data_IF_678678451619
#
_entry.id   IF_678678451619
#
_cell.length_a   1.000
_cell.length_b   1.000
_cell.length_c   1.000
_cell.angle_alpha   90.00
_cell.angle_beta   90.00
_cell.angle_gamma   90.00
#
_symmetry.space_group_name_H-M   'P 1'
#
loop_
_entity.id
_entity.type
_entity.pdbx_description
1 polymer ?
#
# COMPACT_ATOMS: atom_id res chain seq x y z
N UNK A 1 6.32 7.88 -18.47
CA UNK A 1 6.85 7.66 -16.84
C UNK A 1 7.45 8.75 -16.27
N UNK A 2 7.06 9.46 -15.17
CA UNK A 2 6.90 10.48 -14.21
C UNK A 2 7.46 9.92 -13.02
N UNK A 3 8.10 10.98 -12.39
CA UNK A 3 8.78 10.63 -10.77
C UNK A 3 8.04 10.56 -9.88
N UNK A 4 8.04 10.46 -8.99
CA UNK A 4 7.40 10.56 -7.76
C UNK A 4 7.93 10.20 -6.43
N UNK A 5 8.32 11.22 -5.38
CA UNK A 5 8.95 10.39 -4.36
C UNK A 5 8.23 10.58 -2.86
N UNK A 6 7.55 9.71 -2.96
CA UNK A 6 6.23 9.35 -1.72
C UNK A 6 6.33 9.48 -0.30
N UNK A 7 8.06 9.40 0.08
CA UNK A 7 8.87 10.53 1.10
C UNK A 7 8.62 12.42 1.33
N UNK A 8 7.98 12.64 0.34
CA UNK A 8 7.99 13.90 0.50
C UNK A 8 6.44 14.50 0.13
N UNK A 9 5.91 14.89 0.91
CA UNK A 9 4.43 15.75 0.69
C UNK A 9 4.31 16.62 -0.23
N UNK A 10 5.27 17.18 -0.55
CA UNK A 10 5.67 18.50 -1.95
C UNK A 10 5.77 17.71 -2.81
N UNK A 11 6.39 16.88 -2.86
CA UNK A 11 6.47 15.85 -4.40
C UNK A 11 5.49 14.69 -4.63
N UNK A 12 4.11 14.73 -3.89
CA UNK A 12 3.46 14.01 -3.86
C UNK A 12 2.11 15.16 -4.44
N UNK A 13 2.39 16.22 -3.58
CA UNK A 13 0.96 17.25 -4.25
C UNK A 13 1.43 17.78 -5.63
N UNK A 14 2.79 18.47 -5.78
CA UNK A 14 3.56 18.43 -7.06
C UNK A 14 2.79 17.61 -8.56
N UNK A 15 2.70 16.24 -8.11
CA UNK A 15 2.57 15.16 -8.74
C UNK A 15 0.68 15.36 -8.94
N UNK A 16 0.69 15.32 -8.23
CA UNK A 16 -0.72 15.32 -8.26
C UNK A 16 -1.91 16.37 -8.80
N UNK A 17 -1.04 17.98 -8.51
CA UNK A 17 -1.37 18.83 -9.48
C UNK A 17 -1.03 19.15 -10.51
N UNK A 18 0.24 18.63 -11.71
CA UNK A 18 0.21 18.50 -12.64
C UNK A 18 -0.93 17.32 -13.48
N UNK A 19 -1.04 16.31 -13.01
CA UNK A 19 -2.25 15.56 -13.46
C UNK A 19 -3.20 16.19 -13.41
N UNK A 20 -4.09 17.04 -12.46
CA UNK A 20 -4.87 17.66 -12.00
C UNK A 20 -5.01 18.59 -13.31
N UNK A 21 -3.83 19.18 -13.71
CA UNK A 21 -3.94 20.45 -14.77
C UNK A 21 -4.08 20.18 -16.33
N UNK A 22 -3.81 18.61 -16.35
CA UNK A 22 -4.10 18.08 -17.71
C UNK A 22 -5.38 17.71 -18.32
N UNK A 23 -5.97 17.09 -16.70
CA UNK A 23 -7.33 16.71 -16.53
C UNK A 23 -7.21 15.37 -17.05
N UNK A 24 -6.25 14.35 -17.27
CA UNK A 24 -6.53 13.12 -18.38
C UNK A 24 -7.52 12.11 -16.93
N UNK A 25 -8.27 11.66 -17.70
CA UNK A 25 -8.96 10.36 -16.91
C UNK A 25 -8.09 9.52 -16.57
N UNK A 26 -8.46 9.28 -14.87
CA UNK A 26 -7.86 7.86 -14.38
C UNK A 26 -8.61 6.86 -14.13
N UNK A 27 -8.51 6.09 -15.00
CA UNK A 27 -9.21 4.75 -14.55
C UNK A 27 -8.78 3.79 -14.14
N UNK A 28 -7.58 3.53 -13.25
CA UNK A 28 -6.75 2.55 -12.69
C UNK A 28 -5.81 3.51 -11.58
N UNK A 29 -5.80 3.39 -10.14
CA UNK A 29 -4.64 3.85 -9.59
C UNK A 29 -4.41 2.62 -8.17
N UNK A 30 -3.11 2.15 -8.54
CA UNK A 30 -2.80 1.01 -8.02
C UNK A 30 -1.42 1.80 -6.57
N UNK A 31 -1.99 1.62 -5.30
CA UNK A 31 -1.25 2.33 -4.45
C UNK A 31 -0.35 1.07 -4.43
N UNK A 32 0.92 0.44 -5.03
CA UNK A 32 1.77 -0.60 -4.46
C UNK A 32 3.27 -0.56 -4.47
N UNK A 33 3.56 0.43 -4.01
CA UNK A 33 5.08 0.65 -3.75
C UNK A 33 4.54 0.39 -1.94
N UNK A 34 5.50 0.29 -1.79
CA UNK A 34 5.71 0.72 0.15
C UNK A 34 7.07 -0.37 0.42
N UNK A 35 7.59 0.52 1.72
CA UNK A 35 9.38 0.18 2.22
C UNK A 35 9.13 -0.53 3.59
N UNK A 36 10.23 -1.22 3.83
CA UNK A 36 10.40 -1.69 5.24
C UNK A 36 11.87 -1.84 5.44
N UNK A 37 12.36 -0.33 5.57
CA UNK A 37 13.59 0.18 5.71
C UNK A 37 13.89 -0.11 7.32
N UNK A 38 15.46 0.40 7.63
CA UNK A 38 16.49 0.36 8.52
C UNK A 38 17.64 1.77 8.12
N UNK A 39 17.46 2.19 8.93
CA UNK A 39 17.37 2.75 10.05
C UNK A 39 16.14 3.57 9.86
N UNK A 40 15.16 4.02 11.07
CA UNK A 40 14.44 4.84 10.71
C UNK A 40 14.05 6.16 10.98
N UNK A 41 13.92 6.71 9.85
CA UNK A 41 13.96 8.10 9.77
C UNK A 41 13.02 8.67 9.50
N UNK A 42 13.24 10.42 9.80
CA UNK A 42 12.01 10.93 9.33
C UNK A 42 11.94 11.58 7.80
N UNK A 43 11.29 11.95 7.99
CA UNK A 43 10.89 12.79 6.13
C UNK A 43 11.05 14.57 6.54
N UNK A 44 11.19 15.15 5.34
CA UNK A 44 11.40 16.71 5.80
C UNK A 44 10.03 17.27 6.41
N UNK A 45 8.76 16.44 6.28
CA UNK A 45 7.53 16.61 6.84
C UNK A 45 7.44 15.88 8.21
N UNK A 46 8.37 15.92 8.61
CA UNK A 46 8.52 14.99 10.33
C UNK A 46 7.85 13.80 10.74
N UNK A 47 7.43 13.05 9.31
CA UNK A 47 6.81 11.93 9.73
C UNK A 47 8.17 10.96 9.45
N UNK A 48 7.46 9.82 9.98
CA UNK A 48 8.28 8.25 9.83
C UNK A 48 8.22 7.84 8.70
N UNK A 49 9.28 7.33 8.10
CA UNK A 49 9.29 7.04 6.23
C UNK A 49 8.18 6.08 6.32
N UNK A 50 8.59 5.11 7.03
CA UNK A 50 7.38 3.52 6.76
C UNK A 50 5.74 4.36 6.45
N UNK A 51 5.63 5.65 7.16
CA UNK A 51 4.49 5.78 7.61
C UNK A 51 4.25 6.98 6.24
N UNK A 52 4.71 7.82 6.09
CA UNK A 52 5.03 8.27 4.77
C UNK A 52 4.74 7.77 3.30
N UNK A 53 5.82 6.89 2.99
CA UNK A 53 5.24 5.94 1.91
C UNK A 53 4.54 4.86 2.21
N UNK A 54 4.07 4.52 2.73
CA UNK A 54 3.06 2.86 2.82
C UNK A 54 1.49 3.47 2.96
N UNK A 55 1.34 4.77 3.72
CA UNK A 55 -0.03 4.98 4.36
C UNK A 55 -0.27 6.66 3.71
N UNK A 56 0.59 7.76 4.26
CA UNK A 56 -0.04 9.18 3.76
C UNK A 56 -0.11 9.25 2.59
N UNK A 57 0.53 8.95 1.99
CA UNK A 57 1.27 9.22 -0.12
C UNK A 57 0.34 8.20 -0.30
N UNK A 58 -0.60 6.81 -0.22
CA UNK A 58 -1.44 6.35 -0.80
C UNK A 58 -2.66 6.81 -0.20
N UNK A 59 -3.17 7.68 0.68
CA UNK A 59 -4.13 8.35 0.83
C UNK A 59 -4.10 9.67 0.39
N UNK A 60 -3.30 10.50 -0.03
CA UNK A 60 -2.85 11.86 -0.32
C UNK A 60 -3.47 11.70 -1.73
N UNK A 61 -2.68 10.35 -2.64
CA UNK A 61 -2.84 10.03 -4.21
C UNK A 61 -4.05 9.69 -4.27
N UNK A 62 -4.99 8.97 -3.35
CA UNK A 62 -6.27 8.47 -3.13
C UNK A 62 -7.23 9.65 -3.66
N UNK A 63 -7.05 10.65 -2.40
CA UNK A 63 -7.79 11.75 -2.25
C UNK A 63 -7.29 12.44 -3.36
N UNK A 64 -6.71 13.44 -3.59
CA UNK A 64 -6.25 14.02 -4.41
C UNK A 64 -6.56 14.22 -5.91
N UNK A 65 -6.49 12.70 -6.48
CA UNK A 65 -6.78 12.23 -8.09
C UNK A 65 -8.36 11.80 -8.34
N UNK A 66 -9.42 11.80 -7.12
CA UNK A 66 -10.65 11.45 -6.84
C UNK A 66 -11.20 12.65 -8.33
N UNK A 67 -11.14 13.77 -8.30
CA UNK A 67 -11.61 14.46 -9.68
C UNK A 67 -11.85 13.94 -10.45
N UNK A 68 -10.20 13.47 -11.28
CA UNK A 68 -10.08 12.94 -12.01
C UNK A 68 -10.54 10.78 -12.94
N UNK A 69 -11.67 10.39 -11.40
CA UNK A 69 -11.62 9.39 -11.57
C UNK A 69 -12.70 9.42 -12.26
N UNK A 70 -13.02 8.26 -12.89
CA UNK A 70 -13.96 8.46 -13.48
C UNK A 70 -15.29 7.47 -13.26
N UNK A 71 -16.57 7.25 -13.66
CA UNK A 71 -17.16 5.63 -13.59
C UNK A 71 -16.50 4.87 -13.87
N UNK A 72 -16.51 3.28 -13.13
CA UNK A 72 -15.82 2.34 -13.13
C UNK A 72 -14.36 2.42 -12.94
N UNK A 73 -13.84 3.59 -12.33
CA UNK A 73 -12.35 3.53 -12.15
C UNK A 73 -12.31 2.61 -10.70
N UNK A 74 -11.05 2.09 -10.55
CA UNK A 74 -10.97 0.94 -9.97
C UNK A 74 -9.88 1.49 -9.08
N UNK A 75 -9.74 1.25 -7.34
CA UNK A 75 -8.68 1.69 -6.81
C UNK A 75 -8.01 0.11 -6.08
N UNK A 76 -6.70 0.10 -5.87
CA UNK A 76 -6.20 -1.24 -5.69
C UNK A 76 -4.89 -0.59 -4.48
N UNK A 77 -5.25 -0.84 -3.09
CA UNK A 77 -4.32 -0.90 -2.27
C UNK A 77 -3.42 -1.78 -1.87
N UNK A 78 -1.87 -2.17 -1.97
CA UNK A 78 -1.11 -3.32 -1.38
C UNK A 78 -0.80 -3.09 -0.03
N UNK A 79 -1.72 -4.39 0.52
CA UNK A 79 -1.57 -4.50 2.04
C UNK A 79 -0.32 -5.78 2.06
N UNK A 80 -0.66 -6.26 3.26
CA UNK A 80 0.35 -7.25 3.59
C UNK A 80 -0.59 -8.28 4.89
N UNK A 81 -0.45 -8.82 4.87
CA UNK A 81 -0.99 -10.36 5.85
C UNK A 81 -0.90 -9.61 7.44
N UNK A 82 0.57 -9.11 7.19
CA UNK A 82 1.00 -8.46 8.67
C UNK A 82 -0.20 -7.71 9.31
N UNK A 83 -1.05 -7.13 8.33
CA UNK A 83 -1.75 -6.08 9.14
C UNK A 83 -2.63 -6.61 10.21
N UNK A 84 -2.55 -7.66 10.49
CA UNK A 84 -3.66 -8.51 11.40
C UNK A 84 -2.64 -8.16 12.94
N UNK A 85 -1.59 -7.73 12.92
CA UNK A 85 -0.77 -7.72 14.06
C UNK A 85 -0.36 -6.05 14.09
N UNK A 86 -0.89 -5.62 13.60
CA UNK A 86 -1.00 -4.37 13.42
C UNK A 86 -1.78 -3.40 14.85
N UNK A 87 -1.23 -2.51 15.13
CA UNK A 87 -2.40 -1.29 16.02
C UNK A 87 -2.15 -0.11 15.43
N UNK A 88 -3.35 0.72 15.88
CA UNK A 88 -3.18 1.72 15.25
C UNK A 88 -3.02 2.54 16.93
N UNK A 89 -2.35 3.40 17.13
CA UNK A 89 -1.86 4.40 18.41
C UNK A 89 -2.03 6.27 17.97
N UNK A 90 -2.16 6.50 19.25
CA UNK A 90 -2.30 8.11 19.44
C UNK A 90 -1.33 9.18 18.38
N UNK A 91 0.18 8.02 18.24
CA UNK A 91 1.23 8.69 18.01
C UNK A 91 1.20 8.19 16.60
N UNK A 92 0.79 7.07 16.25
CA UNK A 92 1.06 6.16 14.56
C UNK A 92 1.68 7.21 13.88
N UNK A 93 1.38 8.62 13.69
CA UNK A 93 2.46 9.84 12.74
C UNK A 93 3.86 9.76 13.02
N UNK A 94 4.14 9.81 13.94
CA UNK A 94 5.29 10.15 14.83
C UNK A 94 6.11 9.32 15.78
N UNK A 95 5.66 8.01 15.68
CA UNK A 95 6.44 7.08 16.54
C UNK A 95 7.52 6.39 15.67
N UNK A 96 8.76 6.48 15.27
CA UNK A 96 9.92 5.62 14.92
C UNK A 96 10.55 5.15 16.08
N UNK A 97 10.57 4.00 16.15
CA UNK A 97 11.56 3.05 16.92
C UNK A 97 12.99 2.62 16.52
N UNK A 98 13.78 3.22 16.99
CA UNK A 98 15.62 2.82 16.48
C UNK A 98 15.46 1.23 16.63
N UNK A 99 15.63 0.13 15.70
CA UNK A 99 15.83 -0.42 15.40
C UNK A 99 15.73 -2.25 14.77
N UNK A 100 16.08 -3.25 14.45
CA UNK A 100 15.88 -4.25 13.50
C UNK A 100 14.38 -4.62 13.78
N UNK A 101 13.79 -4.97 15.34
CA UNK A 101 12.50 -5.59 15.26
C UNK A 101 11.69 -4.86 15.68
N UNK A 102 11.98 -3.56 15.98
CA UNK A 102 10.81 -2.61 16.06
C UNK A 102 9.83 -2.02 14.51
N UNK A 103 10.73 -2.28 13.03
CA UNK A 103 10.07 -1.76 11.61
C UNK A 103 8.95 -2.47 11.77
N UNK A 104 8.76 -3.56 11.83
CA UNK A 104 7.73 -4.57 11.83
C UNK A 104 6.19 -4.08 12.39
N UNK A 105 6.29 -3.78 13.55
CA UNK A 105 5.24 -3.42 14.11
C UNK A 105 4.80 -1.70 13.60
N UNK A 106 5.69 -0.97 13.41
CA UNK A 106 5.35 -0.18 12.50
C UNK A 106 4.77 -0.29 11.41
N UNK A 107 5.69 -1.19 10.06
CA UNK A 107 4.76 -1.62 8.80
C UNK A 107 3.52 -2.06 8.66
N UNK A 108 3.54 -2.91 10.11
CA UNK A 108 2.05 -3.96 10.00
C UNK A 108 0.85 -2.60 10.18
N UNK A 109 1.44 -1.68 11.41
CA UNK A 109 0.32 -0.02 11.46
C UNK A 109 0.40 0.82 9.87
N UNK A 110 0.81 0.48 9.70
CA UNK A 110 0.41 1.09 8.21
C UNK A 110 -0.07 0.42 7.50
N UNK A 111 0.12 -1.04 7.07
CA UNK A 111 -0.80 -1.59 6.55
C UNK A 111 -2.27 -1.83 6.97
N UNK A 112 -2.12 -1.97 8.31
CA UNK A 112 -3.33 -1.68 8.92
C UNK A 112 -4.50 -0.56 8.81
N UNK A 113 -3.25 0.74 8.69
CA UNK A 113 -4.14 1.57 8.24
C UNK A 113 -4.63 2.38 6.72
N UNK A 114 -3.84 1.46 6.43
CA UNK A 114 -3.91 1.38 4.66
C UNK A 114 -5.59 0.55 4.01
N UNK A 115 -5.33 -0.63 5.36
CA UNK A 115 -6.59 -1.54 5.18
C UNK A 115 -8.13 -1.22 5.43
N UNK A 116 -8.02 -0.11 6.91
CA UNK A 116 -8.95 0.64 7.43
C UNK A 116 -9.39 2.21 6.66
N UNK A 117 -8.34 2.43 5.94
CA UNK A 117 -8.53 3.62 4.77
C UNK A 117 -9.59 2.68 3.75
N UNK A 118 -9.15 1.94 3.00
CA UNK A 118 -9.76 0.87 2.43
C UNK A 118 -11.05 0.91 2.16
N UNK A 119 -11.88 0.41 3.46
CA UNK A 119 -13.04 0.26 3.88
C UNK A 119 -13.75 1.44 3.98
N UNK A 120 -13.08 2.35 4.63
CA UNK A 120 -14.05 3.66 5.18
C UNK A 120 -14.00 4.36 3.70
N UNK A 121 -13.48 4.24 3.30
CA UNK A 121 -13.62 5.30 1.82
C UNK A 121 -13.95 4.40 0.70
N UNK A 122 -14.33 2.89 0.80
CA UNK A 122 -15.04 2.77 0.00
C UNK A 122 -16.57 3.03 0.20
N UNK A 123 -16.96 3.04 1.47
CA UNK A 123 -18.53 3.88 1.87
C UNK A 123 -18.84 5.10 1.31
N UNK A 124 -17.31 5.93 1.61
CA UNK A 124 -17.86 7.64 0.68
C UNK A 124 -18.14 7.30 -0.68
N UNK A 125 -17.62 6.13 -1.55
CA UNK A 125 -17.49 6.58 -2.97
C UNK A 125 -18.76 5.43 -3.61
N UNK A 126 -19.51 4.84 -2.56
CA UNK A 126 -20.99 3.99 -2.87
C UNK A 126 -21.51 4.93 -4.04
N UNK A 127 -21.93 6.33 -4.11
CA UNK A 127 -22.14 6.77 -5.17
C UNK A 127 -21.92 6.83 -6.65
N UNK A 128 -20.15 6.91 -6.42
CA UNK A 128 -19.36 7.58 -7.73
C UNK A 128 -19.22 6.39 -8.62
N UNK A 129 -19.49 4.98 -8.28
CA UNK A 129 -18.99 4.17 -9.50
C UNK A 129 -17.52 4.06 -9.15
N UNK A 130 -17.36 3.83 -8.33
CA UNK A 130 -15.51 3.44 -8.12
C UNK A 130 -15.76 2.77 -6.72
N UNK A 131 -14.84 1.65 -7.16
CA UNK A 131 -14.02 0.61 -6.37
C UNK A 131 -13.27 0.70 -5.74
N UNK A 132 -12.69 0.74 -4.26
CA UNK A 132 -11.18 0.48 -4.11
C UNK A 132 -11.43 -1.04 -3.15
N UNK A 133 -10.15 -1.63 -3.21
CA UNK A 133 -10.39 -2.74 -2.66
C UNK A 133 -8.21 -2.64 -2.16
N UNK A 134 -8.28 -3.46 -0.86
CA UNK A 134 -6.89 -4.28 -1.09
C UNK A 134 -6.28 -5.79 -1.20
N UNK A 135 -5.28 -5.48 -1.47
CA UNK A 135 -4.58 -6.91 -2.20
C UNK A 135 -3.45 -6.96 -0.77
N UNK A 136 -3.77 -8.24 -0.54
CA UNK A 136 -2.53 -9.07 -0.10
C UNK A 136 -2.02 -9.86 -0.93
N UNK A 137 -0.49 -9.14 -1.09
CA UNK A 137 0.25 -10.36 -1.74
C UNK A 137 0.39 -11.66 -1.16
N UNK A 138 0.61 -11.70 -0.18
CA UNK A 138 0.85 -13.01 0.60
C UNK A 138 2.61 -12.21 0.84
N UNK A 139 3.60 -13.36 1.78
CA UNK A 139 5.24 -13.68 1.56
C UNK A 139 5.53 -13.74 0.40
N UNK A 140 6.30 -12.24 -0.34
CA UNK A 140 6.76 -12.38 -1.80
C UNK A 140 8.58 -12.39 -1.79
N UNK A 141 9.11 -13.04 -2.50
CA UNK A 141 10.46 -13.27 -2.58
C UNK A 141 10.48 -11.68 -3.48
N UNK A 142 11.01 -10.64 -2.42
CA UNK A 142 11.28 -9.33 -2.76
C UNK A 142 12.89 -9.01 -2.20
N UNK A 143 13.41 -8.29 -2.58
CA UNK A 143 14.86 -7.58 -1.38
C UNK A 143 13.96 -6.78 -0.29
N UNK A 144 12.72 -6.65 0.00
CA UNK A 144 12.22 -5.92 1.03
C UNK A 144 12.01 -7.02 2.19
N UNK A 145 12.58 -8.32 2.16
CA UNK A 145 12.66 -8.81 3.11
C UNK A 145 14.19 -9.48 3.44
N UNK A 146 15.19 -8.99 2.94
CA UNK A 146 16.56 -9.49 3.21
C UNK A 146 16.74 -8.38 4.36
N UNK A 147 17.01 -9.19 5.54
CA UNK A 147 17.50 -8.97 7.05
C UNK A 147 19.07 -8.74 6.65
N UNK A 148 19.62 -8.78 5.98
CA UNK A 148 20.85 -8.29 5.90
C UNK A 148 21.68 -9.40 6.99
N UNK A 149 21.18 -10.44 7.48
CA UNK A 149 21.71 -11.15 8.16
C UNK A 149 22.66 -12.37 8.09
N UNK A 150 23.71 -13.03 9.05
CA UNK A 150 24.36 -14.58 8.26
C UNK A 150 23.47 -15.56 8.28
N UNK A 151 22.43 -15.57 9.21
CA UNK A 151 21.55 -16.84 8.88
C UNK A 151 20.30 -16.46 7.77
N UNK A 152 20.38 -15.34 7.25
CA UNK A 152 19.44 -15.08 6.03
C UNK A 152 18.96 -16.69 4.78
N UNK A 153 20.43 -17.14 4.40
CA UNK A 153 20.73 -18.36 3.20
C UNK A 153 19.80 -19.80 3.99
N UNK A 154 19.56 -19.64 5.47
CA UNK A 154 18.93 -20.64 5.99
C UNK A 154 17.41 -20.32 6.25
N UNK A 155 17.22 -19.11 6.77
CA UNK A 155 15.70 -18.81 6.74
C UNK A 155 15.18 -18.58 5.06
N UNK A 156 15.78 -18.12 4.53
CA UNK A 156 15.59 -18.52 2.39
C UNK A 156 15.30 -20.21 2.40
N UNK A 157 15.80 -21.06 3.11
CA UNK A 157 15.83 -22.69 2.69
C UNK A 157 14.25 -22.88 3.76
N UNK A 158 14.31 -22.81 5.03
CA UNK A 158 13.15 -23.24 5.38
C UNK A 158 11.73 -22.42 4.98
N UNK A 159 11.69 -21.53 4.52
CA UNK A 159 10.18 -20.33 4.57
C UNK A 159 10.38 -20.67 2.51
N UNK A 160 11.15 -21.14 1.99
CA UNK A 160 11.18 -21.34 0.78
C UNK A 160 9.58 -21.61 0.17
N UNK A 161 9.29 -22.82 0.62
CA UNK A 161 7.97 -23.40 0.21
C UNK A 161 6.68 -22.46 0.43
N UNK A 162 6.79 -21.49 1.13
CA UNK A 162 5.92 -20.84 1.49
C UNK A 162 6.29 -19.22 1.01
N UNK A 163 7.02 -18.88 0.29
CA UNK A 163 7.59 -17.62 -0.42
C UNK A 163 7.34 -17.59 -1.90
N UNK A 164 6.10 -16.83 -2.35
CA UNK A 164 5.91 -16.73 -3.75
C UNK A 164 6.24 -15.52 -4.76
N UNK A 165 6.61 -16.38 -5.44
CA UNK A 165 7.20 -15.40 -7.06
C UNK A 165 6.85 -14.32 -6.98
N UNK A 166 7.67 -13.05 -7.25
CA UNK A 166 6.90 -11.37 -8.02
C UNK A 166 5.73 -11.72 -8.82
N UNK A 167 5.67 -12.74 -9.99
CA UNK A 167 4.48 -13.12 -10.62
C UNK A 167 3.03 -13.59 -9.77
N UNK A 168 3.31 -14.16 -8.76
CA UNK A 168 1.73 -14.90 -7.92
C UNK A 168 1.53 -13.60 -6.75
N UNK A 169 2.84 -12.90 -6.54
CA UNK A 169 2.45 -11.81 -5.56
C UNK A 169 1.82 -10.58 -6.03
N UNK A 170 2.22 -10.58 -7.52
CA UNK A 170 0.91 -9.80 -8.47
C UNK A 170 -0.23 -9.76 -8.92
N UNK A 171 -0.47 -11.36 -8.69
CA UNK A 171 -1.71 -11.88 -9.26
C UNK A 171 -3.08 -11.47 -8.74
N UNK A 172 -3.07 -11.10 -7.00
CA UNK A 172 -4.50 -10.45 -6.16
C UNK A 172 -4.46 -8.89 -7.03
N UNK A 173 -3.22 -8.36 -6.35
CA UNK A 173 -3.59 -6.98 -7.72
C UNK A 173 -4.15 -6.96 -8.90
N UNK A 174 -3.11 -7.56 -9.80
CA UNK A 174 -3.83 -8.09 -11.10
C UNK A 174 -5.63 -8.15 -11.25
N UNK A 175 -5.67 -8.97 -10.35
CA UNK A 175 -7.20 -9.55 -10.42
C UNK A 175 -8.24 -8.54 -10.18
N UNK A 176 -8.20 -7.79 -9.00
CA UNK A 176 -8.65 -6.20 -8.68
C UNK A 176 -8.64 -5.62 -9.54
N UNK A 177 -7.21 -5.43 -10.55
CA UNK A 177 -7.73 -3.88 -11.36
C UNK A 177 -8.12 -4.56 -12.36
N UNK A 178 -8.75 -5.78 -12.95
CA UNK A 178 -8.54 -6.30 -14.44
C UNK A 178 -9.85 -7.26 -14.26
N UNK A 179 -10.08 -8.24 -13.46
CA UNK A 179 -11.37 -8.95 -13.54
C UNK A 179 -12.74 -8.40 -13.41
N UNK A 180 -13.60 -9.10 -14.21
CA UNK A 180 -15.04 -8.59 -13.85
C UNK A 180 -15.42 -9.23 -13.03
N UNK A 181 -14.76 -10.18 -12.15
CA UNK A 181 -15.30 -10.75 -10.88
C UNK A 181 -15.35 -9.50 -9.79
N UNK A 182 -14.46 -8.85 -9.75
CA UNK A 182 -13.93 -7.84 -9.03
C UNK A 182 -14.68 -6.21 -9.25
N UNK A 183 -15.16 -6.09 -10.26
CA UNK A 183 -15.99 -4.66 -10.65
C UNK A 183 -16.80 -4.23 -9.73
N UNK A 184 -17.62 -5.18 -9.32
CA UNK A 184 -18.16 -4.38 -7.99
C UNK A 184 -18.24 -4.73 -6.98
N UNK A 185 -17.34 -4.91 -6.25
CA UNK A 185 -16.36 -5.37 -5.39
C UNK A 185 -15.73 -4.27 -4.42
N UNK A 186 -16.62 -4.02 -3.28
CA UNK A 186 -15.77 -2.32 -2.52
C UNK A 186 -15.36 -2.83 -1.55
N UNK A 187 -14.73 -2.26 -0.82
CA UNK A 187 -14.18 -2.47 0.31
C UNK A 187 -13.65 -3.37 1.37
N UNK A 188 -13.17 -4.35 0.06
CA UNK A 188 -12.98 -5.94 0.55
C UNK A 188 -11.24 -5.76 0.69
N UNK A 189 -11.03 -6.88 1.04
CA UNK A 189 -9.16 -7.45 1.09
C UNK A 189 -9.49 -8.98 0.56
N UNK A 190 -8.57 -8.56 -0.32
CA UNK A 190 -8.32 -10.25 -1.40
C UNK A 190 -6.74 -10.36 -0.82
N UNK A 191 -6.56 -11.89 -0.93
CA UNK A 191 -5.99 -12.84 -1.18
C UNK A 191 -5.75 -14.14 -1.76
N UNK A 192 -4.72 -14.14 -2.23
CA UNK A 192 -4.67 -15.60 -3.53
C UNK A 192 -6.05 -15.27 -4.62
N UNK A 193 -6.52 -14.09 -5.27
CA UNK A 193 -7.71 -13.69 -6.06
C UNK A 193 -8.74 -13.71 -5.15
N UNK A 194 -9.13 -14.20 -3.58
CA UNK A 194 -10.17 -14.68 -2.92
C UNK A 194 -10.18 -13.71 -1.93
N UNK A 195 -11.64 -13.56 -1.66
CA UNK A 195 -12.06 -12.64 -1.00
C UNK A 195 -11.56 -12.68 0.63
N UNK A 196 -10.86 -12.17 1.70
CA UNK A 196 -10.80 -12.39 2.83
C UNK A 196 -12.26 -12.15 4.10
#
# INVERSE_FOLDING_TARGET
VREINLASLSSVNNFTGQLLKEGRPVSLLMNNAGILTTPVRKTEDGLETIVSVNYVAPYMLTRQLLPLMQPGCRIVNTVSCTYAIGRIEPDFFEKGRNGRFFRIPVYSNTKLALLLFTQEFAERLQDKDITINASDPGIVSTNMITMQAWFDPLTDILFRPFIKTPAQGAATAIHLALSDEAKDRNGCCYANCKKR
#
